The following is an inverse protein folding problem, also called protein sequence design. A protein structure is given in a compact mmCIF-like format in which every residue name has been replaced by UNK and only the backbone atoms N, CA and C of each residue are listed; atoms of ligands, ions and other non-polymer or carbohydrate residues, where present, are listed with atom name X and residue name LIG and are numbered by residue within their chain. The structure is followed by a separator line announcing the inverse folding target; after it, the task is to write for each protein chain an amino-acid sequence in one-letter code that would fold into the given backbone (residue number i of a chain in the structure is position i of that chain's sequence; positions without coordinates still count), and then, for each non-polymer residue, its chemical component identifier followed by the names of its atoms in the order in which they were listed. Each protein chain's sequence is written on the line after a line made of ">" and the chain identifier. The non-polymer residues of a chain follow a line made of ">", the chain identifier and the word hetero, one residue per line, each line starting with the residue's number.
data_IF_367397646584
#
_entry.id   IF_367397646584
#
_cell.length_a   1.000
_cell.length_b   1.000
_cell.length_c   1.000
_cell.angle_alpha   90.00
_cell.angle_beta   90.00
_cell.angle_gamma   90.00
#
_symmetry.space_group_name_H-M   'P 1'
#
loop_
_entity.id
_entity.type
_entity.pdbx_description
1 polymer ?
#
# COMPACT_ATOMS: atom_id res chain seq x y z
N UNK A 1 -9.29 -34.46 31.64
CA UNK A 1 -8.65 -33.91 30.25
C UNK A 1 -9.55 -33.43 29.43
N UNK A 2 -10.40 -33.29 29.40
CA UNK A 2 -11.89 -32.27 28.21
C UNK A 2 -11.21 -30.91 28.42
N UNK A 3 -10.89 -30.07 29.08
CA UNK A 3 -9.96 -28.91 29.22
C UNK A 3 -9.02 -28.58 28.41
N UNK A 4 -7.65 -29.51 28.82
CA UNK A 4 -6.97 -29.25 27.84
C UNK A 4 -6.79 -29.08 26.57
N UNK A 5 -7.44 -30.10 25.79
CA UNK A 5 -7.80 -30.88 24.50
C UNK A 5 -8.79 -28.77 23.79
N UNK A 6 -9.35 -28.40 24.49
CA UNK A 6 -10.31 -27.14 24.38
C UNK A 6 -9.12 -25.99 23.98
N UNK A 7 -8.04 -25.81 24.96
CA UNK A 7 -7.48 -24.59 25.07
C UNK A 7 -6.67 -24.82 24.17
N UNK A 8 -5.87 -26.10 23.51
CA UNK A 8 -5.16 -26.10 22.21
C UNK A 8 -6.04 -25.93 20.74
N UNK A 9 -7.42 -25.80 21.07
CA UNK A 9 -8.35 -25.93 19.53
C UNK A 9 -8.50 -24.18 19.96
N UNK A 10 -8.22 -23.81 20.54
CA UNK A 10 -8.60 -22.01 20.89
C UNK A 10 -7.25 -21.40 20.45
N UNK A 11 -5.96 -21.67 20.83
CA UNK A 11 -4.48 -21.12 20.27
C UNK A 11 -4.19 -21.82 18.79
N UNK A 12 -4.55 -22.60 18.20
CA UNK A 12 -4.58 -23.14 16.84
C UNK A 12 -5.51 -22.04 16.00
N UNK A 13 -6.63 -21.83 16.72
CA UNK A 13 -7.58 -21.11 15.58
C UNK A 13 -7.62 -20.11 16.05
N UNK A 14 -6.66 -19.46 16.71
CA UNK A 14 -6.16 -17.65 16.63
C UNK A 14 -4.83 -17.56 15.93
N UNK A 15 -4.23 -18.46 16.11
CA UNK A 15 -2.61 -18.73 14.77
C UNK A 15 -3.03 -18.38 13.26
N UNK A 16 -4.15 -19.30 13.17
CA UNK A 16 -4.90 -19.24 12.17
C UNK A 16 -5.09 -18.00 11.66
N UNK A 17 -6.64 -17.37 12.74
CA UNK A 17 -6.73 -16.27 12.18
C UNK A 17 -5.82 -15.00 11.89
N UNK A 18 -5.04 -14.92 12.64
CA UNK A 18 -3.77 -14.33 12.84
C UNK A 18 -2.78 -14.35 11.32
N UNK A 19 -2.62 -15.48 10.97
CA UNK A 19 -1.95 -15.95 9.87
C UNK A 19 -2.57 -15.57 8.85
N UNK A 20 -4.17 -15.67 8.25
CA UNK A 20 -4.91 -15.26 7.31
C UNK A 20 -5.23 -13.53 7.66
N UNK A 21 -5.08 -12.94 8.75
CA UNK A 21 -5.56 -11.45 8.79
C UNK A 21 -3.79 -10.82 7.98
N UNK A 22 -2.72 -11.50 8.48
CA UNK A 22 -1.42 -10.69 7.41
C UNK A 22 -1.37 -11.21 5.95
N UNK A 23 -2.05 -12.24 5.85
CA UNK A 23 -1.69 -12.89 4.57
C UNK A 23 -2.59 -11.96 3.40
N UNK A 24 -3.74 -11.52 4.42
CA UNK A 24 -5.19 -10.44 3.65
C UNK A 24 -4.29 -8.98 3.62
N UNK A 25 -3.59 -8.35 4.90
CA UNK A 25 -2.87 -7.24 4.54
C UNK A 25 -1.91 -7.21 3.71
N UNK A 26 -0.86 -8.15 3.74
CA UNK A 26 -0.13 -7.99 2.57
C UNK A 26 -0.06 -8.31 1.38
N UNK A 27 -1.71 -8.92 0.82
CA UNK A 27 -2.39 -8.92 0.18
C UNK A 27 -3.02 -7.21 -0.76
N UNK A 28 -3.22 -6.60 0.20
CA UNK A 28 -3.84 -5.15 0.00
C UNK A 28 -2.53 -4.60 0.04
N UNK A 29 -1.73 -4.43 0.52
CA UNK A 29 -0.37 -3.56 0.58
C UNK A 29 0.29 -3.64 -1.11
N UNK A 30 0.67 -5.33 -1.71
CA UNK A 30 1.34 -5.37 -2.45
C UNK A 30 0.15 -4.88 -4.07
N UNK A 31 -1.10 -4.79 -3.92
CA UNK A 31 -2.28 -4.24 -4.90
C UNK A 31 -2.16 -3.05 -4.91
N UNK A 32 -2.07 -1.89 -3.58
CA UNK A 32 -1.59 -0.72 -3.86
C UNK A 32 -0.61 -0.08 -4.27
N UNK A 33 1.02 -0.88 -3.73
CA UNK A 33 1.93 -0.26 -4.64
C UNK A 33 2.24 -0.59 -6.25
N UNK A 34 1.77 -2.03 -6.43
CA UNK A 34 1.47 -2.27 -8.13
C UNK A 34 0.55 -0.67 -8.73
N UNK A 35 -0.54 -0.72 -7.81
CA UNK A 35 -1.52 0.68 -8.11
C UNK A 35 -0.58 2.10 -8.38
N UNK A 36 0.38 2.28 -7.67
CA UNK A 36 1.04 3.76 -7.51
C UNK A 36 2.37 3.58 -8.58
N UNK A 37 2.85 2.01 -8.23
CA UNK A 37 3.99 1.94 -9.44
C UNK A 37 3.26 2.21 -11.10
N UNK A 38 1.96 1.44 -11.39
CA UNK A 38 1.35 1.86 -12.44
C UNK A 38 0.71 3.44 -12.65
N UNK A 39 0.75 4.27 -12.45
CA UNK A 39 0.53 5.51 -12.53
C UNK A 39 2.00 6.40 -12.52
N UNK A 40 3.12 5.89 -11.58
CA UNK A 40 4.15 6.51 -11.85
C UNK A 40 5.25 6.30 -13.20
N UNK A 41 4.65 4.89 -13.69
CA UNK A 41 5.28 4.70 -15.15
C UNK A 41 4.21 4.97 -15.93
N UNK A 42 3.21 5.40 -16.08
CA UNK A 42 2.25 6.04 -16.76
C UNK A 42 2.46 7.32 -17.04
N UNK A 43 3.20 8.48 -16.17
CA UNK A 43 3.59 9.39 -16.04
C UNK A 43 5.03 9.27 -16.90
N UNK A 44 5.62 8.56 -16.75
CA UNK A 44 6.82 8.48 -17.08
C UNK A 44 6.83 8.30 -18.95
N UNK A 45 5.82 7.28 -19.34
CA UNK A 45 5.28 6.62 -20.56
C UNK A 45 4.60 7.85 -21.30
N UNK A 46 4.41 9.02 -21.00
CA UNK A 46 3.74 10.45 -21.04
C UNK A 46 4.65 11.32 -21.74
N UNK A 47 5.66 11.02 -20.47
CA UNK A 47 7.21 12.03 -20.48
C UNK A 47 7.59 11.76 -21.92
N UNK A 48 8.19 10.67 -21.97
CA UNK A 48 8.93 9.83 -23.32
C UNK A 48 8.12 10.06 -24.56
N UNK A 49 6.62 9.78 -24.74
CA UNK A 49 5.84 10.37 -26.10
C UNK A 49 5.94 11.86 -26.27
N UNK A 50 6.35 12.60 -25.34
CA UNK A 50 5.82 13.98 -25.19
C UNK A 50 7.39 14.66 -25.75
N UNK A 51 8.68 14.11 -25.28
CA UNK A 51 9.95 14.43 -25.84
C UNK A 51 9.78 14.27 -27.23
N UNK A 52 9.17 12.58 -27.46
CA UNK A 52 9.29 12.37 -29.15
C UNK A 52 8.90 12.97 -29.95
N UNK A 53 7.36 13.03 -29.79
CA UNK A 53 7.16 14.46 -30.61
C UNK A 53 7.50 15.50 -30.99
N UNK A 54 8.44 16.63 -29.81
CA UNK A 54 8.85 17.63 -29.89
C UNK A 54 10.73 17.11 -30.60
N UNK A 55 11.07 15.99 -30.42
CA UNK A 55 12.30 15.67 -31.09
C UNK A 55 12.14 15.77 -32.59
N UNK A 56 10.75 14.96 -33.30
CA UNK A 56 10.45 15.38 -34.61
C UNK A 56 9.85 16.46 -35.31
N UNK A 57 9.76 17.58 -34.26
CA UNK A 57 8.83 18.73 -34.66
C UNK A 57 10.56 20.03 -34.71
N UNK A 58 11.45 19.35 -33.85
CA UNK A 58 12.60 20.12 -33.78
C UNK A 58 13.33 19.60 -35.24
N UNK A 59 13.36 18.41 -35.58
CA UNK A 59 13.82 17.89 -36.89
C UNK A 59 13.45 18.41 -38.04
N UNK A 60 12.24 18.45 -37.91
CA UNK A 60 11.43 19.16 -39.13
C UNK A 60 11.68 20.42 -39.14
N UNK A 61 11.65 21.35 -38.51
CA UNK A 61 11.91 22.61 -38.51
C UNK A 61 13.51 22.89 -38.71
N UNK A 62 14.48 21.96 -38.41
CA UNK A 62 16.08 22.38 -38.33
C UNK A 62 15.98 22.05 -39.82
N UNK A 63 15.09 20.91 -40.94
CA UNK A 63 15.26 20.58 -41.73
C UNK A 63 14.65 21.86 -42.76
N UNK A 64 13.69 22.32 -42.33
CA UNK A 64 13.08 23.71 -43.32
C UNK A 64 14.16 25.05 -43.24
N UNK A 65 15.17 24.95 -42.15
CA UNK A 65 15.47 26.41 -41.87
C UNK A 65 16.82 26.28 -42.66
N UNK A 66 17.30 24.94 -43.12
CA UNK A 66 18.51 24.89 -43.50
C UNK A 66 18.02 24.62 -45.51
N UNK A 67 16.76 24.52 -45.79
CA UNK A 67 16.54 24.82 -46.85
C UNK A 67 15.95 25.64 -47.28
N UNK A 68 15.64 26.73 -46.21
CA UNK A 68 15.63 28.21 -46.83
C UNK A 68 16.87 29.05 -46.52
N UNK A 69 18.22 28.14 -46.32
CA UNK A 69 19.46 29.21 -46.55
C UNK A 69 19.63 30.35 -45.84
N UNK A 70 18.77 31.10 -44.99
CA UNK A 70 18.57 32.22 -44.58
C UNK A 70 20.20 32.61 -43.58
N UNK A 71 20.53 31.33 -42.87
CA UNK A 71 21.33 31.17 -42.43
C UNK A 71 22.25 30.09 -42.28
N UNK A 72 23.70 30.31 -41.56
CA UNK A 72 24.89 29.34 -41.82
C UNK A 72 24.16 28.26 -40.82
N UNK A 73 24.30 27.29 -41.53
CA UNK A 73 24.01 25.77 -41.01
C UNK A 73 24.75 25.44 -39.95
N UNK A 74 26.06 25.68 -39.53
CA UNK A 74 26.35 25.60 -38.46
C UNK A 74 25.86 26.14 -37.16
N UNK A 75 25.04 27.72 -37.53
CA UNK A 75 24.42 28.05 -36.08
C UNK A 75 23.18 27.36 -36.09
N UNK A 76 22.66 27.13 -37.05
CA UNK A 76 21.28 26.47 -37.34
C UNK A 76 21.30 24.60 -36.32
N UNK A 77 22.53 24.10 -36.86
CA UNK A 77 23.07 22.99 -35.63
C UNK A 77 23.11 23.46 -34.50
N UNK A 78 24.03 24.25 -34.20
CA UNK A 78 24.37 24.92 -32.80
C UNK A 78 22.68 25.07 -32.19
N UNK A 79 22.24 25.67 -32.67
CA UNK A 79 20.64 26.17 -31.32
C UNK A 79 19.81 24.71 -31.70
N UNK A 80 19.82 23.90 -32.65
CA UNK A 80 18.87 22.86 -32.53
C UNK A 80 19.45 21.50 -31.32
N UNK A 81 21.25 21.69 -31.64
CA UNK A 81 21.64 20.93 -30.58
C UNK A 81 21.28 21.43 -29.04
N UNK A 82 21.35 22.65 -28.74
CA UNK A 82 20.83 23.67 -27.33
C UNK A 82 19.32 22.82 -26.91
N UNK A 83 18.71 22.79 -28.14
CA UNK A 83 17.07 22.60 -28.22
C UNK A 83 16.65 21.01 -27.82
N UNK A 84 17.58 20.13 -28.44
CA UNK A 84 17.29 18.95 -27.84
C UNK A 84 18.03 18.81 -26.45
N UNK A 85 18.98 19.50 -25.82
CA UNK A 85 19.19 19.13 -24.36
C UNK A 85 18.44 19.51 -23.37
N UNK A 86 17.62 20.98 -24.03
CA UNK A 86 15.97 21.24 -23.14
C UNK A 86 15.20 20.11 -23.15
N UNK A 87 14.83 19.67 -24.23
CA UNK A 87 14.36 18.40 -24.13
C UNK A 87 14.46 17.52 -23.33
N UNK A 88 15.72 17.09 -23.37
CA UNK A 88 16.53 15.87 -22.72
C UNK A 88 16.10 16.42 -21.31
N UNK A 89 16.71 17.44 -20.78
CA UNK A 89 16.71 17.74 -19.11
C UNK A 89 15.05 18.03 -18.83
N UNK A 90 14.13 18.46 -19.95
CA UNK A 90 12.80 18.74 -18.98
C UNK A 90 12.05 17.30 -18.99
N UNK A 91 12.31 16.32 -19.65
CA UNK A 91 12.44 14.96 -19.97
C UNK A 91 12.56 14.15 -18.15
N UNK A 92 13.64 14.12 -18.20
CA UNK A 92 13.99 14.00 -17.14
C UNK A 92 13.79 14.62 -15.88
N UNK A 93 13.58 16.01 -15.68
CA UNK A 93 12.44 16.40 -14.87
C UNK A 93 11.03 16.26 -14.43
N UNK A 94 10.44 15.70 -15.74
CA UNK A 94 9.24 15.35 -15.52
C UNK A 94 9.30 13.85 -14.92
N UNK A 95 10.12 12.89 -15.14
CA UNK A 95 10.68 11.85 -14.74
C UNK A 95 10.94 11.58 -13.18
N UNK A 96 11.62 12.97 -12.94
CA UNK A 96 12.02 12.83 -11.35
C UNK A 96 10.95 12.96 -10.55
N UNK A 97 9.89 13.94 -11.24
CA UNK A 97 8.54 14.81 -10.77
C UNK A 97 7.99 13.28 -10.12
N UNK A 98 7.81 12.50 -11.63
CA UNK A 98 6.71 10.89 -11.12
C UNK A 98 7.47 9.89 -10.08
N UNK A 99 8.64 9.70 -10.43
CA UNK A 99 9.26 9.51 -8.75
C UNK A 99 9.33 10.00 -7.44
N UNK A 100 9.36 11.28 -7.28
CA UNK A 100 9.08 11.98 -6.10
C UNK A 100 7.58 11.42 -5.82
N UNK A 101 6.60 11.96 -6.63
CA UNK A 101 5.03 11.68 -6.39
C UNK A 101 4.74 10.13 -5.95
N UNK A 102 5.68 8.97 -6.72
CA UNK A 102 5.17 7.77 -6.28
C UNK A 102 5.90 7.71 -4.76
N UNK A 103 7.23 7.71 -4.40
CA UNK A 103 7.64 7.99 -2.96
C UNK A 103 6.43 8.85 -2.26
N UNK A 104 6.08 9.57 -2.41
CA UNK A 104 5.26 10.54 -0.91
C UNK A 104 3.72 9.34 -1.14
N UNK A 105 3.17 8.89 -2.51
CA UNK A 105 2.36 8.19 -2.76
C UNK A 105 2.39 6.80 -1.62
N UNK A 106 3.64 6.58 -1.79
CA UNK A 106 3.63 4.99 -0.76
C UNK A 106 4.06 4.87 0.64
N UNK A 107 5.05 6.67 1.11
CA UNK A 107 5.19 6.97 2.37
C UNK A 107 3.69 7.22 3.13
N UNK A 108 2.89 7.65 2.27
CA UNK A 108 1.14 7.78 2.87
C UNK A 108 0.19 6.47 2.94
N UNK A 109 0.22 5.55 1.98
CA UNK A 109 -0.01 3.80 2.20
C UNK A 109 0.53 3.34 3.33
N UNK A 110 1.99 3.67 3.62
CA UNK A 110 2.48 3.06 5.24
C UNK A 110 1.76 3.93 6.21
N UNK A 111 2.21 4.79 6.12
CA UNK A 111 1.36 5.54 7.84
C UNK A 111 0.25 4.57 7.65
N UNK A 112 -0.59 4.65 6.56
CA UNK A 112 -2.07 4.23 7.32
C UNK A 112 -1.86 2.17 7.24
N UNK A 113 -1.51 1.87 6.81
CA UNK A 113 -0.87 0.85 7.21
C UNK A 113 -0.50 0.89 8.63
N UNK A 114 0.48 1.44 8.73
CA UNK A 114 0.57 1.47 10.48
C UNK A 114 -0.47 1.55 11.60
N UNK A 115 -1.42 2.63 11.26
CA UNK A 115 -2.39 2.85 11.63
C UNK A 115 -3.35 1.76 11.96
N UNK A 116 -3.89 1.16 10.67
CA UNK A 116 -4.56 -0.01 10.83
C UNK A 116 -3.80 -0.83 11.22
N UNK A 117 -2.90 -1.20 11.58
CA UNK A 117 -2.40 -2.63 12.98
C UNK A 117 -2.48 -1.92 13.90
N UNK A 118 -2.19 -0.76 14.72
CA UNK A 118 -2.81 0.00 15.71
C UNK A 118 -4.51 -0.34 16.47
N UNK A 119 -4.92 -0.26 15.53
CA UNK A 119 -6.16 -0.71 15.69
C UNK A 119 -6.48 -1.31 15.48
N UNK A 120 -6.18 -2.42 15.07
CA UNK A 120 -6.00 -4.32 14.93
C UNK A 120 -5.33 -4.42 16.17
N UNK A 121 -4.24 -4.05 16.50
CA UNK A 121 -3.97 -4.86 17.99
C UNK A 121 -4.62 -4.58 19.44
N UNK A 122 -5.27 -2.94 19.09
CA UNK A 122 -6.13 -2.51 20.72
C UNK A 122 -7.50 -3.62 19.85
N UNK A 123 -8.17 -3.57 19.26
CA UNK A 123 -9.29 -4.70 19.35
C UNK A 123 -9.18 -6.06 19.51
N UNK A 124 -8.01 -6.51 18.86
CA UNK A 124 -7.47 -8.23 19.40
C UNK A 124 -7.35 -7.98 20.83
N UNK A 125 -6.83 -7.37 21.66
CA UNK A 125 -6.57 -6.94 23.04
C UNK A 125 -8.65 -7.05 23.60
N UNK A 126 -9.19 -6.07 22.96
CA UNK A 126 -10.62 -5.94 23.46
C UNK A 126 -11.32 -7.62 23.79
N UNK A 127 -10.87 -8.30 21.79
CA UNK A 127 -11.51 -9.48 21.54
C UNK A 127 -11.32 -10.21 23.09
N UNK A 128 -9.76 -10.34 23.24
CA UNK A 128 -9.49 -11.25 24.54
C UNK A 128 -10.09 -10.74 25.29
N UNK A 129 -10.10 -9.91 25.95
CA UNK A 129 -10.73 -9.14 27.14
C UNK A 129 -12.32 -9.76 27.39
N UNK A 130 -13.21 -9.78 25.92
CA UNK A 130 -14.53 -10.03 25.86
C UNK A 130 -14.26 -11.28 26.15
N UNK A 131 -13.52 -12.52 25.80
CA UNK A 131 -13.81 -13.92 25.55
C UNK A 131 -13.31 -14.39 27.27
N UNK A 132 -12.05 -13.68 27.93
CA UNK A 132 -11.79 -13.88 29.41
C UNK A 132 -13.40 -13.78 30.13
N UNK A 133 -13.77 -12.27 30.20
CA UNK A 133 -15.03 -12.24 30.56
C UNK A 133 -16.27 -13.25 30.45
N UNK A 134 -16.22 -13.45 29.19
CA UNK A 134 -17.43 -14.42 29.19
C UNK A 134 -17.03 -16.09 29.96
N UNK A 135 -15.81 -16.17 29.65
CA UNK A 135 -15.76 -17.03 30.46
C UNK A 135 -15.83 -17.53 32.25
N UNK A 136 -15.04 -16.12 32.69
CA UNK A 136 -15.55 -15.73 34.31
C UNK A 136 -16.90 -15.80 34.58
N UNK A 137 -17.79 -15.30 33.51
CA UNK A 137 -19.21 -14.87 33.67
C UNK A 137 -20.26 -16.82 33.75
N UNK A 138 -19.77 -17.25 32.90
CA UNK A 138 -19.41 -18.75 32.99
C UNK A 138 -19.56 -19.59 33.92
N UNK A 139 -18.27 -19.25 34.25
CA UNK A 139 -17.53 -20.37 35.87
C UNK A 139 -18.80 -19.40 37.23
N UNK A 140 -18.76 -17.96 37.14
CA UNK A 140 -19.62 -17.96 38.33
C UNK A 140 -20.99 -18.40 38.38
N UNK A 141 -22.06 -18.43 37.07
CA UNK A 141 -22.69 -19.49 36.99
C UNK A 141 -22.91 -20.44 37.44
N UNK A 142 -21.75 -21.19 36.63
CA UNK A 142 -21.76 -22.81 37.01
C UNK A 142 -21.60 -23.25 38.77
N UNK A 143 -20.69 -22.34 39.38
CA UNK A 143 -20.73 -22.24 40.37
C UNK A 143 -21.72 -21.86 41.52
N UNK A 144 -22.66 -21.02 41.16
CA UNK A 144 -24.17 -20.56 41.34
C UNK A 144 -24.94 -21.11 41.33
N UNK A 145 -25.59 -22.56 39.99
CA UNK A 145 -26.14 -23.38 40.12
C UNK A 145 -25.85 -24.32 40.97
N UNK A 146 -24.51 -24.67 41.33
CA UNK A 146 -24.14 -25.92 42.22
C UNK A 146 -24.32 -25.34 43.49
N UNK A 147 -24.54 -24.90 43.82
CA UNK A 147 -24.33 -23.96 45.23
C UNK A 147 -26.05 -23.98 45.13
N UNK A 148 -27.02 -23.98 44.44
CA UNK A 148 -28.20 -24.10 44.94
C UNK A 148 -28.84 -25.49 44.19
N UNK A 149 -28.43 -25.90 43.89
CA UNK A 149 -28.73 -27.63 43.64
C UNK A 149 -27.76 -28.03 45.47
N UNK A 150 -26.94 -27.99 46.14
CA UNK A 150 -26.41 -28.51 47.45
C UNK A 150 -27.59 -28.00 48.46
N UNK A 151 -28.31 -26.90 48.37
CA UNK A 151 -29.17 -26.34 49.26
C UNK A 151 -30.60 -26.83 48.78
N UNK A 152 -31.05 -27.33 47.81
CA UNK A 152 -32.01 -28.25 47.69
C UNK A 152 -32.27 -29.38 48.26
N UNK A 153 -30.83 -30.16 47.90
CA UNK A 153 -30.54 -31.14 48.83
C UNK A 153 -30.36 -31.14 50.07
N UNK A 154 -30.69 -30.12 50.64
CA UNK A 154 -29.79 -30.47 52.10
C UNK A 154 -31.29 -29.99 52.77
N UNK A 155 -32.49 -29.83 52.40
CA UNK A 155 -34.03 -29.66 52.99
C UNK A 155 -34.88 -30.95 52.67
N UNK A 156 -34.48 -32.13 52.27
CA UNK A 156 -34.59 -33.25 52.02
C UNK A 156 -34.16 -34.31 53.03
#
# INVERSE_FOLDING_TARGET
>A
MKKKTKYLKIDENKENAKNKVKETQTNIAAKKIAAQMEKAEKKIDKAIEEADKNICKLLENTDKDIEKGESPVDLILFKASNQFEEIRLETELKMQKAKVDLIKALEKDVDKLEHLANIESNTSEVKDKIKEGKCNIKEKIDCKKEEIKEKLNKEE
#
